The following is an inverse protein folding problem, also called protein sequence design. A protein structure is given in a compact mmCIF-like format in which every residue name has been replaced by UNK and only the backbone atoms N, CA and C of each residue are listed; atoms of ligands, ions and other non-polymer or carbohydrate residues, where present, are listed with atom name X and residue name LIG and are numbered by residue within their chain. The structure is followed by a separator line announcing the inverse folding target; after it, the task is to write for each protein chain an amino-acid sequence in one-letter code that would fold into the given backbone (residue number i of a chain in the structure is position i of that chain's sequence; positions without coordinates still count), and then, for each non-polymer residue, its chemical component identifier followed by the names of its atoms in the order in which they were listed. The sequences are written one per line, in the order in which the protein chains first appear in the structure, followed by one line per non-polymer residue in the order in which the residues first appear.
data_IF_423210444857
#
_entry.id   IF_423210444857
#
_cell.length_a   1.000
_cell.length_b   1.000
_cell.length_c   1.000
_cell.angle_alpha   90.00
_cell.angle_beta   90.00
_cell.angle_gamma   90.00
#
_symmetry.space_group_name_H-M   'P 1'
#
loop_
_entity.id
_entity.type
_entity.pdbx_description
1 polymer ?
#
# COMPACT_ATOMS: atom_id res chain seq x y z
N UNK A 1 -19.73 11.96 4.90
CA UNK A 1 -18.53 12.32 4.34
C UNK A 1 -17.58 11.33 5.20
N UNK A 2 -16.99 10.85 4.60
CA UNK A 2 -15.70 9.69 4.92
C UNK A 2 -15.03 10.27 5.84
N UNK A 3 -14.35 9.54 7.14
CA UNK A 3 -12.78 9.88 7.64
C UNK A 3 -11.77 9.90 6.85
N UNK A 4 -11.68 8.87 6.21
CA UNK A 4 -10.55 7.84 5.69
C UNK A 4 -10.71 7.81 4.44
N UNK A 5 -9.60 7.84 3.56
CA UNK A 5 -9.77 7.55 1.76
C UNK A 5 -8.66 5.85 1.94
N UNK A 6 -9.32 4.56 1.48
CA UNK A 6 -8.42 3.86 1.31
C UNK A 6 -8.09 3.33 0.03
N UNK A 7 -6.60 3.26 -0.56
CA UNK A 7 -6.35 3.26 -1.98
C UNK A 7 -5.69 1.69 -2.12
N UNK A 8 -5.62 0.81 -2.88
CA UNK A 8 -5.08 0.00 -3.57
C UNK A 8 -4.15 0.13 -4.33
N UNK A 9 -3.83 1.09 -4.96
CA UNK A 9 -2.92 1.28 -6.23
C UNK A 9 -3.65 1.32 -7.60
N UNK A 10 -3.54 1.33 -8.66
CA UNK A 10 -3.88 0.94 -10.11
C UNK A 10 -4.66 1.95 -10.16
N UNK A 11 -5.63 2.11 -11.53
CA UNK A 11 -6.10 3.02 -12.11
C UNK A 11 -7.14 3.80 -11.53
N UNK A 12 -7.60 2.78 -10.98
CA UNK A 12 -9.11 3.18 -10.01
C UNK A 12 -8.89 3.94 -9.06
N UNK A 13 -7.96 4.11 -7.98
CA UNK A 13 -7.49 4.05 -7.16
C UNK A 13 -7.02 6.28 -7.30
N UNK A 14 -6.95 6.53 -8.43
CA UNK A 14 -6.39 8.07 -8.96
C UNK A 14 -7.53 8.84 -8.56
N UNK A 15 -8.56 8.95 -9.07
CA UNK A 15 -9.46 9.94 -9.29
C UNK A 15 -10.37 10.15 -7.99
N UNK A 16 -10.53 9.24 -7.32
CA UNK A 16 -10.56 9.23 -5.36
C UNK A 16 -9.78 9.58 -4.63
N UNK A 17 -8.76 9.24 -4.79
CA UNK A 17 -7.99 10.20 -4.42
C UNK A 17 -7.51 11.58 -4.49
N UNK A 18 -7.32 12.07 -5.37
CA UNK A 18 -7.71 13.21 -6.27
C UNK A 18 -8.88 13.57 -4.98
N UNK A 19 -10.15 13.40 -5.19
CA UNK A 19 -11.31 14.00 -4.67
C UNK A 19 -11.14 14.22 -2.97
N UNK A 20 -10.52 13.07 -2.66
CA UNK A 20 -10.07 13.01 -1.05
C UNK A 20 -9.26 14.00 -0.76
N UNK A 21 -8.53 14.48 -1.63
CA UNK A 21 -7.13 15.48 -1.11
C UNK A 21 -8.20 16.50 -1.12
N UNK A 22 -8.74 16.83 -2.27
CA UNK A 22 -9.68 17.91 -2.44
C UNK A 22 -10.67 18.25 -1.16
N UNK A 23 -11.26 17.36 -1.05
CA UNK A 23 -12.48 17.26 0.70
C UNK A 23 -11.53 17.12 1.89
N UNK A 24 -10.46 17.08 1.78
CA UNK A 24 -8.89 17.81 2.79
C UNK A 24 -9.42 15.97 3.70
N UNK A 25 -9.52 14.81 2.94
CA UNK A 25 -10.50 13.74 4.06
C UNK A 25 -8.67 13.09 3.61
N UNK A 26 -8.15 12.41 4.62
CA UNK A 26 -6.94 11.76 4.90
C UNK A 26 -6.99 10.48 4.05
N UNK A 27 -5.73 10.75 3.38
CA UNK A 27 -5.30 9.22 2.11
C UNK A 27 -4.63 8.11 2.66
N UNK A 28 -5.07 7.39 2.59
CA UNK A 28 -3.81 6.39 2.64
C UNK A 28 -3.80 4.83 1.81
N UNK A 29 -2.88 4.76 1.47
CA UNK A 29 -2.19 3.90 0.46
C UNK A 29 -1.86 2.43 0.72
N UNK A 30 -2.35 1.43 0.19
CA UNK A 30 -1.43 0.03 0.71
C UNK A 30 -0.88 -0.53 -1.33
N UNK A 31 0.65 -0.83 -1.08
CA UNK A 31 0.59 -1.81 -2.26
C UNK A 31 1.34 -2.69 -1.83
N UNK A 32 1.04 -3.84 -2.79
CA UNK A 32 1.16 -4.74 -2.39
C UNK A 32 2.40 -5.62 -3.09
N UNK A 33 3.11 -5.23 -3.82
CA UNK A 33 4.54 -5.39 -4.76
C UNK A 33 5.71 -4.67 -4.06
N UNK A 34 6.31 -5.76 -4.10
CA UNK A 34 7.63 -5.37 -3.98
C UNK A 34 8.37 -3.66 -5.07
N UNK A 35 7.94 -4.12 -6.47
CA UNK A 35 7.86 -2.94 -6.89
C UNK A 35 6.99 -1.85 -7.37
N UNK A 36 6.32 -1.08 -6.67
CA UNK A 36 5.62 -0.25 -6.53
C UNK A 36 5.01 0.24 -8.00
N UNK A 37 3.86 0.22 -8.25
CA UNK A 37 3.40 0.73 -9.52
C UNK A 37 3.23 2.33 -9.90
N UNK A 38 3.08 2.41 -10.75
CA UNK A 38 3.13 4.17 -11.35
C UNK A 38 1.80 4.84 -10.88
N UNK A 39 0.56 4.55 -10.21
CA UNK A 39 -0.04 5.26 -9.39
C UNK A 39 0.07 5.37 -8.02
N UNK A 40 0.94 4.09 -7.41
CA UNK A 40 1.31 4.53 -5.86
C UNK A 40 2.35 5.18 -5.78
N UNK A 41 3.60 5.60 -7.07
CA UNK A 41 3.96 6.00 -7.08
C UNK A 41 4.33 7.34 -7.03
N UNK A 42 3.25 7.77 -7.53
CA UNK A 42 2.01 9.59 -7.79
C UNK A 42 1.58 9.62 -6.65
N UNK A 43 0.47 8.44 -6.00
CA UNK A 43 -0.76 8.74 -4.70
C UNK A 43 0.45 8.86 -4.00
N UNK A 44 1.45 8.39 -3.38
CA UNK A 44 2.33 8.42 -1.92
C UNK A 44 2.31 9.86 -1.67
N UNK A 45 2.33 11.01 -2.52
CA UNK A 45 2.72 12.29 -3.01
C UNK A 45 1.68 13.23 -1.99
N UNK A 46 -0.03 12.30 -2.18
CA UNK A 46 -1.05 12.79 -1.68
C UNK A 46 -1.68 12.04 -0.10
N UNK A 47 -0.95 10.77 -0.26
CA UNK A 47 -0.68 9.81 1.05
C UNK A 47 -0.08 10.61 2.01
N UNK A 48 -1.10 10.49 3.49
CA UNK A 48 -0.64 10.34 4.75
C UNK A 48 0.24 9.46 5.14
N UNK A 49 -0.04 7.93 4.36
CA UNK A 49 0.74 6.91 5.05
C UNK A 49 0.81 6.50 3.82
N UNK A 50 1.38 5.38 3.21
CA UNK A 50 1.66 4.00 2.10
C UNK A 50 2.01 2.81 2.90
N UNK A 51 0.73 1.93 3.49
CA UNK A 51 1.53 0.51 3.65
C UNK A 51 1.83 -0.44 2.71
N UNK A 52 3.35 -0.65 2.74
CA UNK A 52 3.60 -1.67 1.81
C UNK A 52 3.94 -3.36 2.45
N UNK A 53 4.14 -4.00 1.42
CA UNK A 53 4.49 -5.53 1.78
C UNK A 53 5.64 -5.63 2.26
N UNK A 54 7.33 -5.51 1.83
CA UNK A 54 8.21 -5.60 2.13
C UNK A 54 9.38 -4.59 2.36
N UNK A 55 10.52 -4.82 2.19
CA UNK A 55 11.66 -3.46 2.34
C UNK A 55 11.61 -3.06 0.97
N UNK A 56 11.46 -3.53 -0.02
CA UNK A 56 12.01 -3.37 -1.11
C UNK A 56 11.02 -1.93 -2.17
N UNK A 57 9.39 -2.44 -1.57
CA UNK A 57 8.42 -1.53 -1.54
C UNK A 57 8.79 -0.10 -0.61
N UNK A 58 8.81 -0.73 0.66
CA UNK A 58 9.64 0.32 1.05
C UNK A 58 10.89 1.51 0.74
N UNK A 59 11.80 0.87 0.51
CA UNK A 59 13.28 1.95 -0.04
C UNK A 59 12.62 2.99 -1.13
N UNK A 60 11.99 1.89 -1.86
CA UNK A 60 11.16 2.52 -3.29
C UNK A 60 10.04 3.62 -2.83
N UNK A 61 9.59 3.95 -1.99
CA UNK A 61 8.15 4.60 -1.86
C UNK A 61 8.70 5.94 -0.62
N UNK A 62 9.78 5.30 -0.14
CA UNK A 62 10.50 6.17 1.16
C UNK A 62 10.05 6.58 2.00
N UNK A 63 10.04 7.72 3.15
CA UNK A 63 9.48 8.00 4.16
C UNK A 63 8.31 7.45 5.05
N UNK A 64 7.37 7.85 3.75
CA UNK A 64 6.05 7.88 4.21
C UNK A 64 5.34 6.46 4.16
N UNK A 65 5.88 5.38 3.30
CA UNK A 65 5.81 3.95 3.87
C UNK A 65 6.12 3.03 4.96
N UNK A 66 5.10 2.53 5.63
CA UNK A 66 5.46 1.57 6.54
C UNK A 66 5.11 -0.19 6.05
N UNK A 67 5.86 -0.78 6.72
CA UNK A 67 5.67 -2.44 6.15
C UNK A 67 4.78 -2.57 7.18
N UNK A 68 3.34 -3.23 6.51
CA UNK A 68 2.43 -3.57 7.48
C UNK A 68 2.16 -4.98 7.07
N UNK A 69 2.91 -5.42 5.65
CA UNK A 69 2.67 -6.53 4.82
C UNK A 69 1.09 -6.62 4.20
N UNK A 70 0.75 -8.05 3.64
CA UNK A 70 -0.21 -8.23 3.12
C UNK A 70 -1.63 -8.64 4.18
N UNK A 71 -2.84 -7.70 4.22
CA UNK A 71 -3.93 -8.23 4.65
C UNK A 71 -4.23 -9.69 4.39
N UNK A 72 -4.06 -10.76 5.01
CA UNK A 72 -5.01 -12.06 4.31
C UNK A 72 -5.86 -12.00 5.22
N UNK A 73 -6.92 -12.99 4.73
CA UNK A 73 -8.13 -13.59 5.60
C UNK A 73 -7.53 -14.30 6.45
N UNK A 74 -8.30 -14.40 7.66
CA UNK A 74 -7.93 -14.83 8.75
C UNK A 74 -7.43 -16.45 9.00
N UNK A 75 -8.01 -16.76 8.30
CA UNK A 75 -8.17 -18.68 8.13
C UNK A 75 -6.42 -18.99 7.32
N UNK A 76 -6.16 -17.90 6.30
CA UNK A 76 -4.69 -18.01 5.64
C UNK A 76 -4.04 -17.46 6.64
N UNK A 77 -3.91 -16.37 7.30
CA UNK A 77 -3.04 -16.29 8.59
C UNK A 77 -2.45 -17.09 9.97
N UNK A 78 -3.44 -18.16 10.10
CA UNK A 78 -4.29 -19.48 11.13
C UNK A 78 -2.74 -20.22 10.27
N UNK A 79 -2.87 -20.39 8.85
CA UNK A 79 -2.04 -21.37 8.36
C UNK A 79 -0.85 -21.54 9.03
N UNK A 80 0.20 -22.72 9.49
CA UNK A 80 1.71 -22.67 9.53
C UNK A 80 3.08 -22.15 8.69
N UNK A 81 3.20 -21.15 8.85
CA UNK A 81 4.57 -20.43 8.28
C UNK A 81 5.40 -21.30 7.73
N UNK A 82 5.24 -21.63 6.34
CA UNK A 82 5.45 -22.59 5.28
C UNK A 82 7.33 -21.28 5.59
N UNK A 83 8.37 -22.09 6.04
CA UNK A 83 9.67 -20.85 5.21
C UNK A 83 9.26 -21.18 4.01
N UNK A 84 9.53 -19.75 3.44
CA UNK A 84 9.42 -19.60 1.94
C UNK A 84 10.94 -19.68 1.64
N UNK A 85 10.97 -20.78 0.36
CA UNK A 85 12.54 -21.10 0.01
C UNK A 85 12.81 -19.48 -0.45
N UNK A 86 14.29 -19.49 0.03
CA UNK A 86 14.68 -18.25 -0.36
C UNK A 86 14.60 -18.16 -1.90
N UNK A 87 14.04 -16.75 -2.21
CA UNK A 87 14.63 -16.19 -3.65
C UNK A 87 15.99 -16.47 -3.63
N UNK A 88 16.15 -17.49 -4.79
CA UNK A 88 17.53 -17.62 -4.97
C UNK A 88 18.36 -16.19 -5.86
N UNK A 89 19.86 -15.82 -5.55
CA UNK A 89 20.43 -15.14 -6.25
C UNK A 89 19.74 -14.90 -7.67
#
# INVERSE_FOLDING_TARGET
KPDVFVGFGGYSAGPPAVFARLARVPILIHEQNSVPGLTTRLLRHLARTVCVSDEEARAALGKRAVITGNPVRPQIAALPRRRAATKGP
#
